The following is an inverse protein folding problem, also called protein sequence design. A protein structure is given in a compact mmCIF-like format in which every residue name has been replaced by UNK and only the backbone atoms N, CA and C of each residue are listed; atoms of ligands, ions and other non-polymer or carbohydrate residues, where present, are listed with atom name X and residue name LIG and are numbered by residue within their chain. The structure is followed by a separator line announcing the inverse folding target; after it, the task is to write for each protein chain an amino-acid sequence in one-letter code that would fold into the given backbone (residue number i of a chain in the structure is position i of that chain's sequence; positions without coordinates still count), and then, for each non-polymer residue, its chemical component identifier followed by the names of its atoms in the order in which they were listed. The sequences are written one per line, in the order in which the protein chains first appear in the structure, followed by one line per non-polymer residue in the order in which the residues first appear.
data_IF_002038802652
#
_entry.id   IF_002038802652
#
_cell.length_a   1.000
_cell.length_b   1.000
_cell.length_c   1.000
_cell.angle_alpha   90.00
_cell.angle_beta   90.00
_cell.angle_gamma   90.00
#
_symmetry.space_group_name_H-M   'P 1'
#
loop_
_entity.id
_entity.type
_entity.pdbx_description
1 polymer ?
#
# COMPACT_ATOMS: atom_id res chain seq x y z
N UNK A 1 -12.27 -1.43 39.44
CA UNK A 1 -10.60 -2.25 38.74
C UNK A 1 -11.87 -2.18 37.78
N UNK A 2 -11.95 -1.08 36.58
CA UNK A 2 -12.53 -1.25 35.21
C UNK A 2 -12.00 -2.19 34.11
N UNK A 3 -12.39 -3.11 33.63
CA UNK A 3 -11.72 -4.12 32.91
C UNK A 3 -11.58 -3.11 31.70
N UNK A 4 -10.38 -2.86 31.03
CA UNK A 4 -10.20 -2.95 29.72
C UNK A 4 -10.22 -3.80 28.70
N UNK A 5 -11.60 -3.65 28.23
CA UNK A 5 -11.94 -4.60 26.96
C UNK A 5 -11.20 -4.41 26.05
N UNK A 6 -10.10 -5.25 25.39
CA UNK A 6 -9.42 -5.31 24.14
C UNK A 6 -9.98 -5.86 23.06
N UNK A 7 -10.51 -5.01 22.48
CA UNK A 7 -11.27 -5.44 21.64
C UNK A 7 -9.94 -5.62 20.12
N UNK A 8 -10.37 -6.94 20.36
CA UNK A 8 -9.25 -7.71 19.06
C UNK A 8 -9.94 -6.86 17.84
N UNK A 9 -9.46 -5.59 17.01
CA UNK A 9 -9.97 -5.13 15.83
C UNK A 9 -9.67 -6.43 15.34
N UNK A 10 -10.78 -7.04 14.28
CA UNK A 10 -10.93 -7.98 13.23
C UNK A 10 -10.40 -7.92 12.34
N UNK A 11 -9.40 -8.17 12.02
CA UNK A 11 -8.56 -8.63 10.61
C UNK A 11 -9.25 -7.83 9.54
N UNK A 12 -9.35 -6.85 9.46
CA UNK A 12 -10.39 -6.28 8.11
C UNK A 12 -9.70 -7.09 6.80
N UNK A 13 -10.92 -7.99 5.81
CA UNK A 13 -10.27 -8.47 4.49
C UNK A 13 -10.73 -7.13 3.78
N UNK A 14 -9.87 -6.78 2.38
CA UNK A 14 -10.65 -6.31 1.53
C UNK A 14 -11.86 -6.58 0.94
N UNK A 15 -12.50 -5.45 0.14
CA UNK A 15 -13.63 -5.80 -0.74
C UNK A 15 -13.00 -6.46 -2.15
N UNK A 16 -13.41 -7.73 -2.51
CA UNK A 16 -12.74 -8.31 -3.88
C UNK A 16 -12.82 -7.76 -4.95
N UNK A 17 -11.78 -7.59 -5.79
CA UNK A 17 -11.81 -7.17 -7.32
C UNK A 17 -12.14 -5.40 -7.39
N UNK A 18 -11.98 -4.82 -5.61
CA UNK A 18 -11.39 -3.05 -5.31
C UNK A 18 -10.79 -2.74 -6.01
N UNK A 19 -10.44 -1.61 -6.04
CA UNK A 19 -9.62 -0.52 -6.28
C UNK A 19 -9.45 0.42 -5.44
N UNK A 20 -8.55 0.55 -4.55
CA UNK A 20 -7.92 1.39 -3.66
C UNK A 20 -6.66 2.02 -3.63
N UNK A 21 -6.67 3.47 -3.50
CA UNK A 21 -6.01 4.83 -4.22
C UNK A 21 -5.38 6.07 -3.09
N UNK A 22 -4.37 6.36 -3.10
CA UNK A 22 -3.77 7.12 -2.21
C UNK A 22 -2.45 8.03 -2.38
N UNK A 23 -2.36 8.72 -1.89
CA UNK A 23 -0.89 9.66 -2.60
C UNK A 23 -0.57 10.17 -1.59
N UNK A 24 1.16 9.80 -1.73
CA UNK A 24 2.44 11.18 -0.96
C UNK A 24 2.56 12.13 -1.62
N UNK A 25 2.58 12.57 -0.73
CA UNK A 25 3.65 13.98 -0.91
C UNK A 25 4.96 14.11 -0.66
N UNK A 26 5.81 14.18 -1.36
CA UNK A 26 7.31 13.85 -0.99
C UNK A 26 7.51 15.67 -0.33
N UNK A 27 7.66 16.27 0.08
CA UNK A 27 8.27 17.55 0.72
C UNK A 27 8.17 18.69 -0.01
N UNK A 28 6.68 19.05 -0.10
CA UNK A 28 6.08 20.37 -0.28
C UNK A 28 6.12 20.76 -1.74
N UNK A 29 6.36 19.98 -2.75
CA UNK A 29 6.82 20.08 -4.47
C UNK A 29 5.73 19.69 -5.17
N UNK A 30 4.72 19.64 -5.69
CA UNK A 30 3.61 18.86 -6.20
C UNK A 30 4.20 17.79 -7.47
N UNK A 31 5.38 18.35 -8.16
CA UNK A 31 6.70 17.66 -8.86
C UNK A 31 7.07 16.23 -8.42
N UNK A 32 6.56 15.99 -7.55
CA UNK A 32 7.03 14.74 -6.97
C UNK A 32 6.14 14.02 -5.97
N UNK A 33 4.62 14.28 -6.94
CA UNK A 33 3.68 13.36 -5.75
C UNK A 33 3.99 12.20 -5.88
N UNK A 34 3.82 10.99 -5.06
CA UNK A 34 3.54 9.90 -5.25
C UNK A 34 2.11 9.34 -5.67
N UNK A 35 1.35 8.46 -6.64
CA UNK A 35 0.31 8.00 -6.50
C UNK A 35 0.62 6.63 -6.69
N UNK A 36 -0.35 5.93 -5.60
CA UNK A 36 -0.38 4.81 -5.34
C UNK A 36 -1.87 3.76 -5.51
N UNK A 37 -2.16 2.60 -6.19
CA UNK A 37 -2.90 2.26 -6.00
C UNK A 37 -2.93 1.29 -6.28
N UNK A 38 -3.81 0.53 -5.43
CA UNK A 38 -3.88 -1.12 -5.28
C UNK A 38 -5.33 -2.07 -5.57
N UNK A 39 -4.58 -2.93 -7.23
CA UNK A 39 -6.22 -3.54 -7.15
C UNK A 39 -6.01 -4.80 -6.66
N UNK A 40 -6.90 -5.62 -6.03
CA UNK A 40 -7.24 -6.35 -5.15
C UNK A 40 -7.79 -7.44 -6.31
N UNK A 41 -8.09 -8.40 -6.21
CA UNK A 41 -7.98 -9.68 -7.22
C UNK A 41 -9.67 -10.00 -6.75
N UNK A 42 -10.27 -10.56 -7.49
CA UNK A 42 -11.27 -11.01 -7.34
C UNK A 42 -11.33 -11.99 -6.33
N UNK A 43 -10.32 -12.69 -6.25
CA UNK A 43 -10.57 -13.98 -4.96
C UNK A 43 -10.38 -13.28 -3.86
N UNK A 44 -9.70 -11.90 -3.53
CA UNK A 44 -9.58 -11.21 -2.24
C UNK A 44 -8.03 -11.57 -1.68
N UNK A 45 -7.59 -12.43 -2.22
CA UNK A 45 -6.28 -13.03 -1.30
C UNK A 45 -5.00 -12.44 -1.84
N UNK A 46 -5.02 -11.35 -2.87
CA UNK A 46 -3.75 -11.15 -3.54
C UNK A 46 -3.94 -9.66 -4.18
N UNK A 47 -3.35 -9.06 -4.56
CA UNK A 47 -3.64 -7.25 -4.95
C UNK A 47 -2.07 -7.64 -5.61
N UNK A 48 -2.57 -5.94 -6.48
CA UNK A 48 -1.55 -5.42 -7.26
C UNK A 48 -1.28 -4.29 -6.79
N UNK A 49 -0.30 -3.73 -6.60
CA UNK A 49 0.39 -2.20 -6.23
C UNK A 49 1.29 -1.36 -7.55
N UNK A 50 0.49 -0.64 -8.16
CA UNK A 50 0.78 0.33 -8.84
C UNK A 50 1.09 1.76 -8.40
N UNK A 51 2.70 2.18 -8.72
CA UNK A 51 2.43 3.03 -8.17
C UNK A 51 3.20 4.10 -8.74
N UNK A 52 3.42 5.57 -9.19
CA UNK A 52 4.18 6.55 -9.74
C UNK A 52 4.69 7.26 -8.94
N UNK A 53 5.60 8.03 -9.74
CA UNK A 53 6.59 9.17 -9.12
C UNK A 53 6.53 10.44 -9.90
N UNK A 54 5.96 11.31 -9.65
CA UNK A 54 5.60 12.57 -10.38
C UNK A 54 5.17 12.71 -11.78
N UNK A 55 5.41 13.34 -12.48
CA UNK A 55 4.72 13.29 -14.13
C UNK A 55 6.29 13.27 -15.03
N UNK A 56 5.76 12.35 -16.16
CA UNK A 56 6.58 11.48 -16.97
C UNK A 56 7.67 10.34 -16.46
N UNK A 57 7.52 9.96 -15.65
CA UNK A 57 8.15 8.32 -15.05
C UNK A 57 7.52 7.28 -15.11
N UNK A 58 7.14 6.58 -15.88
CA UNK A 58 7.00 5.11 -15.88
C UNK A 58 6.60 4.59 -14.41
N UNK A 59 4.90 3.99 -14.46
CA UNK A 59 4.64 3.30 -13.17
C UNK A 59 5.52 2.26 -12.76
N UNK A 60 5.77 1.82 -11.53
CA UNK A 60 6.34 0.72 -10.91
C UNK A 60 4.90 -0.37 -10.58
N UNK A 61 5.11 -1.90 -10.16
CA UNK A 61 3.94 -2.33 -10.03
C UNK A 61 4.74 -3.98 -9.54
N UNK A 62 4.08 -4.03 -8.90
CA UNK A 62 4.15 -5.36 -8.13
C UNK A 62 3.00 -6.64 -7.75
N UNK A 63 2.67 -7.68 -7.89
CA UNK A 63 2.22 -8.06 -6.87
C UNK A 63 2.33 -8.78 -5.30
N UNK A 64 1.23 -8.96 -4.65
CA UNK A 64 1.59 -9.37 -3.53
C UNK A 64 0.04 -10.18 -2.76
N UNK A 65 0.22 -11.41 -1.95
CA UNK A 65 -0.51 -11.66 -1.26
C UNK A 65 -1.07 -10.99 -0.08
N UNK A 66 -2.46 -11.02 0.17
CA UNK A 66 -2.77 -10.50 1.26
C UNK A 66 -3.45 -11.84 2.41
N UNK A 67 -2.71 -11.74 3.59
CA UNK A 67 -2.84 -13.02 4.42
C UNK A 67 -4.03 -12.90 5.00
N UNK A 68 -4.54 -13.87 5.66
CA UNK A 68 -6.07 -13.74 6.39
C UNK A 68 -6.23 -12.73 7.56
N UNK A 69 -5.14 -12.13 7.89
CA UNK A 69 -4.89 -10.73 8.87
C UNK A 69 -5.43 -9.54 8.20
N UNK A 70 -5.38 -9.74 6.92
CA UNK A 70 -5.63 -8.42 6.32
C UNK A 70 -3.90 -7.70 5.78
N UNK A 71 -3.09 -8.46 6.60
CA UNK A 71 -1.78 -7.70 6.12
C UNK A 71 -0.79 -8.16 4.62
N UNK A 72 -0.25 -7.63 4.08
CA UNK A 72 0.21 -7.76 3.28
C UNK A 72 2.30 -7.40 3.33
N UNK A 73 2.80 -7.70 2.56
CA UNK A 73 4.15 -7.29 2.08
C UNK A 73 4.90 -8.01 0.71
N UNK A 74 5.45 -6.47 0.06
CA UNK A 74 5.99 -6.70 -1.33
C UNK A 74 7.22 -5.47 -1.05
N UNK A 75 8.14 -7.09 -1.84
CA UNK A 75 8.99 -6.04 -2.62
C UNK A 75 10.21 -6.33 -3.80
N UNK A 76 10.44 -5.05 -4.21
CA UNK A 76 10.66 -5.15 -5.50
C UNK A 76 12.60 -5.11 -4.93
N UNK A 77 13.09 -6.37 -5.74
CA UNK A 77 14.73 -6.73 -5.67
C UNK A 77 15.27 -6.50 -6.63
N UNK A 78 16.59 -6.16 -6.44
CA UNK A 78 17.32 -6.24 -7.84
C UNK A 78 18.86 -7.22 -7.20
N UNK A 79 18.81 -8.19 -7.53
CA UNK A 79 19.85 -8.74 -6.66
C UNK A 79 19.63 -9.38 -5.47
N UNK A 80 20.38 -8.41 -4.60
CA UNK A 80 20.23 -8.99 -2.71
C UNK A 80 19.76 -7.23 -2.61
N UNK A 81 19.55 -6.24 -3.01
CA UNK A 81 18.95 -5.21 -2.88
C UNK A 81 17.52 -4.92 -2.79
N UNK A 82 16.77 -4.57 -1.97
CA UNK A 82 15.51 -4.11 -2.13
C UNK A 82 15.39 -2.48 -2.76
N UNK A 83 15.16 -2.43 -3.79
CA UNK A 83 15.04 -1.05 -4.36
C UNK A 83 13.93 -0.09 -3.88
N UNK A 84 12.59 -1.01 -3.63
CA UNK A 84 11.60 -0.59 -2.75
C UNK A 84 10.92 -1.24 -2.36
N UNK A 85 9.61 -1.13 -1.22
CA UNK A 85 8.87 -2.42 -0.55
C UNK A 85 7.25 -1.48 -0.46
N UNK A 86 6.51 -2.40 -0.32
CA UNK A 86 4.82 -1.74 -0.49
C UNK A 86 4.53 -2.51 1.12
N UNK A 87 4.52 -2.29 2.49
CA UNK A 87 3.69 -3.02 3.57
C UNK A 87 3.04 -2.52 4.08
N UNK A 88 1.64 -3.11 4.39
CA UNK A 88 0.91 -3.08 5.15
C UNK A 88 -0.48 -3.73 5.60
N UNK A 89 -1.40 -3.28 5.93
CA UNK A 89 -2.63 -3.62 6.14
C UNK A 89 -3.94 -3.52 5.88
N UNK A 90 -4.98 -4.16 5.82
CA UNK A 90 -6.50 -3.69 5.30
C UNK A 90 -6.63 -3.02 6.82
N UNK A 91 -7.20 -2.09 6.84
CA UNK A 91 -8.23 -1.80 8.09
C UNK A 91 -9.41 -2.04 8.47
N UNK A 92 -10.51 -1.38 7.19
CA UNK A 92 -11.57 -1.85 7.01
C UNK A 92 -12.10 -2.27 5.53
N UNK A 93 -13.02 -3.01 5.21
CA UNK A 93 -13.05 -3.27 3.42
C UNK A 93 -12.85 -1.96 2.38
N UNK A 94 -12.62 -0.76 3.13
CA UNK A 94 -12.18 0.00 2.43
C UNK A 94 -11.62 1.07 2.40
N UNK A 95 -10.37 0.73 3.50
CA UNK A 95 -9.25 1.59 3.94
C UNK A 95 -8.11 0.94 3.83
N UNK A 96 -7.47 0.67 3.58
CA UNK A 96 -5.85 0.36 4.43
C UNK A 96 -5.02 1.27 4.46
N UNK A 97 -4.05 0.73 5.45
CA UNK A 97 -3.00 1.94 5.58
C UNK A 97 -1.61 0.77 5.33
N UNK A 98 -0.77 1.67 4.70
CA UNK A 98 0.55 0.97 4.38
C UNK A 98 1.64 1.83 4.65
N UNK A 99 2.57 1.49 4.09
CA UNK A 99 4.09 1.92 4.22
C UNK A 99 4.61 2.22 2.57
N UNK A 100 4.64 2.77 1.81
CA UNK A 100 5.90 2.59 0.66
C UNK A 100 7.36 3.25 1.01
N UNK A 101 8.23 2.15 0.90
CA UNK A 101 10.06 2.33 1.09
C UNK A 101 10.48 2.55 -0.65
N UNK A 102 11.03 3.73 -0.76
CA UNK A 102 11.93 4.47 -1.46
C UNK A 102 13.12 3.98 -1.75
N UNK A 103 13.49 2.93 -1.43
CA UNK A 103 15.21 2.63 -0.89
C UNK A 103 16.30 3.01 -2.12
N UNK A 104 15.90 3.20 -3.48
CA UNK A 104 16.50 3.29 -4.37
C UNK A 104 15.94 3.85 -5.62
N UNK A 105 14.93 4.35 -5.38
CA UNK A 105 14.15 4.61 -6.58
C UNK A 105 13.34 5.86 -6.23
N UNK A 106 13.12 6.61 -7.21
CA UNK A 106 12.32 8.14 -7.13
C UNK A 106 12.76 9.18 -6.57
N UNK A 107 12.69 9.36 -5.04
CA UNK A 107 13.76 10.37 -4.63
C UNK A 107 14.22 9.83 -3.28
N UNK A 108 14.23 8.93 -3.07
CA UNK A 108 14.89 8.23 -1.70
C UNK A 108 13.62 8.44 -0.81
N UNK A 109 12.22 8.68 -0.94
CA UNK A 109 11.56 8.93 0.19
C UNK A 109 10.23 8.14 0.25
N UNK A 110 10.09 7.91 0.70
CA UNK A 110 9.03 6.88 1.57
C UNK A 110 8.01 7.37 1.99
N UNK A 111 7.09 7.04 2.37
CA UNK A 111 6.08 7.05 3.41
C UNK A 111 4.85 6.60 3.98
N UNK A 112 4.16 6.89 4.72
CA UNK A 112 2.82 6.07 5.30
C UNK A 112 1.59 6.53 4.25
N UNK A 113 0.63 5.94 4.33
CA UNK A 113 -0.12 6.34 3.22
C UNK A 113 -1.70 5.67 3.93
N UNK A 114 -2.64 6.18 3.77
CA UNK A 114 -3.62 5.63 3.39
C UNK A 114 -4.21 5.70 2.39
N UNK A 115 -4.71 4.41 2.05
CA UNK A 115 -5.41 3.99 0.90
C UNK A 115 -7.12 3.76 1.09
N UNK A 116 -7.56 4.45 0.22
CA UNK A 116 -9.17 4.46 0.10
C UNK A 116 -9.68 4.01 -0.89
N UNK A 117 -10.91 3.29 -0.60
CA UNK A 117 -11.55 2.01 -2.19
C UNK A 117 -11.79 3.64 -2.87
N UNK A 118 -11.81 3.17 -3.90
CA UNK A 118 -12.43 4.05 -5.54
C UNK A 118 -13.83 3.49 -5.38
N UNK A 119 -14.90 4.14 -6.09
CA UNK A 119 -16.04 3.88 -5.65
C UNK A 119 -16.29 3.32 -7.75
#
# INVERSE_FOLDING_TARGET
MTALLATTAFAALPTKGAVYEGTLYASGTPALTKQVRVKVAASGKSARVTWSCGTGRAPSTLQFPIKADGTFKAYSNTGSLTVWSFIGRFVSKQKARAVLHLNATCDGKGGTLNLVLQA
#
